data_IF_053942071538
#
_entry.id   IF_053942071538
#
_cell.length_a   1.000
_cell.length_b   1.000
_cell.length_c   1.000
_cell.angle_alpha   90.00
_cell.angle_beta   90.00
_cell.angle_gamma   90.00
#
_symmetry.space_group_name_H-M   'P 1'
#
loop_
_entity.id
_entity.type
_entity.pdbx_description
1 polymer ?
#
# COMPACT_ATOMS: atom_id res chain seq x y z
N UNK A 1 2.42 -11.53 -21.97
CA UNK A 1 2.58 -10.37 -21.68
C UNK A 1 3.08 -10.06 -20.15
N UNK A 2 3.94 -9.61 -19.57
CA UNK A 2 4.07 -10.04 -18.25
C UNK A 2 3.92 -8.49 -17.84
N UNK A 3 4.27 -8.08 -16.57
CA UNK A 3 4.30 -6.71 -15.48
C UNK A 3 4.37 -5.65 -16.47
N UNK A 4 5.91 -6.08 -16.87
CA UNK A 4 6.37 -4.47 -17.80
C UNK A 4 5.72 -4.09 -18.42
N UNK A 5 4.39 -4.75 -18.98
CA UNK A 5 3.08 -4.06 -19.17
C UNK A 5 2.18 -3.70 -19.20
N UNK A 6 2.00 -3.53 -17.61
CA UNK A 6 1.15 -3.02 -16.71
C UNK A 6 1.21 -1.57 -16.55
N UNK A 7 0.54 -0.99 -16.12
CA UNK A 7 -0.02 0.74 -16.06
C UNK A 7 1.36 1.37 -14.99
N UNK A 8 1.72 0.25 -13.47
CA UNK A 8 3.07 0.95 -13.18
C UNK A 8 4.23 0.90 -13.83
N UNK A 9 4.71 0.29 -15.10
CA UNK A 9 5.37 0.38 -16.27
C UNK A 9 5.06 1.47 -17.30
N UNK A 10 4.00 1.94 -16.87
CA UNK A 10 3.33 3.00 -17.98
C UNK A 10 3.89 4.25 -18.11
N UNK A 11 3.64 5.35 -18.90
CA UNK A 11 4.39 6.66 -19.28
C UNK A 11 3.85 7.60 -18.15
N UNK A 12 3.08 7.69 -17.18
CA UNK A 12 2.81 8.44 -16.13
C UNK A 12 3.85 8.76 -15.03
N UNK A 13 4.80 10.33 -15.13
CA UNK A 13 5.91 10.44 -14.27
C UNK A 13 5.36 9.93 -12.63
N UNK A 14 4.24 10.53 -12.28
CA UNK A 14 3.25 10.39 -11.21
C UNK A 14 2.02 9.70 -11.05
N UNK A 15 2.21 8.38 -10.23
CA UNK A 15 1.24 7.08 -10.06
C UNK A 15 0.43 7.64 -9.55
N UNK A 16 -0.93 7.09 -9.42
CA UNK A 16 -1.98 7.55 -8.19
C UNK A 16 -2.33 6.27 -8.22
N UNK A 17 -2.72 5.34 -7.03
CA UNK A 17 -2.94 4.40 -6.33
C UNK A 17 -4.77 4.36 -5.03
N UNK A 18 -5.63 3.58 -5.26
CA UNK A 18 -5.92 3.33 -4.24
C UNK A 18 -5.41 2.51 -2.70
N UNK A 19 -5.62 2.86 -1.80
CA UNK A 19 -5.24 2.11 -0.51
C UNK A 19 -6.19 2.27 0.54
N UNK A 20 -5.90 0.67 1.31
CA UNK A 20 -6.55 0.89 1.90
C UNK A 20 -8.54 0.49 1.82
N UNK A 21 -8.88 0.35 0.90
CA UNK A 21 -10.37 0.25 1.03
C UNK A 21 -11.03 -1.60 1.00
N UNK A 22 -9.92 -2.19 1.30
CA UNK A 22 -10.56 -3.69 1.61
C UNK A 22 -11.21 -3.40 3.00
N UNK A 23 -10.75 -2.34 3.85
CA UNK A 23 -10.87 -2.12 5.26
C UNK A 23 -11.82 -1.39 5.57
N UNK A 24 -12.68 -2.09 6.81
CA UNK A 24 -13.50 -1.00 7.35
C UNK A 24 -13.09 0.34 7.86
N UNK A 25 -13.46 1.61 7.43
CA UNK A 25 -13.17 2.80 7.42
C UNK A 25 -11.85 3.13 6.71
N UNK A 26 -11.77 2.31 5.56
CA UNK A 26 -10.12 2.47 5.25
C UNK A 26 -9.56 3.03 5.70
N UNK A 27 -8.74 4.25 5.10
CA UNK A 27 -7.64 4.55 5.99
C UNK A 27 -8.37 5.55 6.96
N UNK A 28 -9.36 6.02 7.88
CA UNK A 28 -9.86 7.07 8.76
C UNK A 28 -10.39 5.97 9.90
N UNK A 29 -10.45 6.71 10.91
CA UNK A 29 -10.88 6.26 12.08
C UNK A 29 -11.73 7.37 12.57
N UNK A 30 -12.81 7.93 11.87
CA UNK A 30 -13.65 8.62 12.33
C UNK A 30 -15.22 8.47 12.14
N UNK A 31 -16.13 8.55 13.06
CA UNK A 31 -17.45 8.28 13.13
C UNK A 31 -18.55 9.11 12.10
N UNK A 32 -18.03 9.87 11.02
CA UNK A 32 -18.50 10.44 10.44
C UNK A 32 -19.91 9.33 9.36
N UNK A 33 -21.04 9.70 9.25
CA UNK A 33 -21.61 9.05 8.56
C UNK A 33 -21.29 8.50 7.43
N UNK A 34 -20.60 9.25 6.45
CA UNK A 34 -19.98 8.88 5.22
C UNK A 34 -19.00 8.48 4.90
N UNK A 35 -18.31 7.89 6.28
CA UNK A 35 -17.18 6.96 5.92
C UNK A 35 -17.34 5.38 5.61
N UNK A 36 -15.62 5.25 4.62
CA UNK A 36 -15.92 3.80 4.22
C UNK A 36 -16.86 2.66 4.96
N UNK A 37 -18.08 2.23 4.25
CA UNK A 37 -18.15 0.30 4.24
C UNK A 37 -17.61 -0.34 3.14
N UNK A 38 -16.58 -1.53 3.27
CA UNK A 38 -15.65 -2.16 2.75
C UNK A 38 -16.49 -3.41 2.16
N UNK A 39 -17.76 -2.82 2.51
CA UNK A 39 -18.87 -4.18 1.57
C UNK A 39 -18.48 -4.82 -0.06
N UNK A 40 -18.14 -5.57 -0.70
CA UNK A 40 -17.82 -6.44 -1.36
C UNK A 40 -18.53 -6.16 -3.13
N UNK A 41 -19.70 -5.15 -2.52
CA UNK A 41 -20.62 -4.71 -3.88
C UNK A 41 -19.04 -3.30 -3.91
N UNK A 42 -18.75 -2.38 -2.54
CA UNK A 42 -18.07 -0.77 -2.74
C UNK A 42 -16.74 -1.13 -2.93
N UNK A 43 -16.33 -2.60 -2.49
CA UNK A 43 -15.10 -2.75 -3.31
C UNK A 43 -14.49 -2.98 -4.54
N UNK A 44 -15.76 -3.85 -5.47
CA UNK A 44 -16.17 -3.70 -6.28
C UNK A 44 -16.03 -2.44 -7.38
N UNK A 45 -17.13 -1.47 -7.26
CA UNK A 45 -17.56 -0.76 -7.74
C UNK A 45 -16.15 0.48 -7.47
N UNK A 46 -15.98 0.46 -6.40
CA UNK A 46 -14.13 1.09 -6.16
C UNK A 46 -13.04 1.10 -6.51
N UNK A 47 -12.69 -0.32 -7.31
CA UNK A 47 -12.24 -0.78 -8.46
C UNK A 47 -12.33 0.00 -9.46
N UNK A 48 -13.38 -0.46 -9.98
CA UNK A 48 -13.95 0.15 -11.28
C UNK A 48 -13.99 1.15 -11.81
N UNK A 49 -14.12 2.35 -10.62
CA UNK A 49 -14.17 3.35 -10.74
C UNK A 49 -12.40 3.82 -11.30
N UNK A 50 -11.55 3.36 -10.46
CA UNK A 50 -10.28 3.43 -10.68
C UNK A 50 -9.77 3.08 -11.51
N UNK A 51 -9.87 2.01 -12.41
CA UNK A 51 -9.70 1.37 -13.57
C UNK A 51 -10.15 2.07 -14.84
N UNK A 52 -11.39 3.00 -14.46
CA UNK A 52 -11.85 3.70 -15.95
C UNK A 52 -11.29 4.75 -15.63
N UNK A 53 -10.85 5.40 -14.68
CA UNK A 53 -9.81 6.39 -14.40
C UNK A 53 -8.38 6.03 -14.88
N UNK A 54 -8.24 5.38 -15.19
CA UNK A 54 -6.62 5.31 -15.09
C UNK A 54 -6.00 5.31 -14.30
N UNK A 55 -6.23 4.81 -13.28
CA UNK A 55 -5.27 4.49 -11.97
C UNK A 55 -4.28 3.38 -11.95
N UNK A 56 -3.10 3.54 -11.47
CA UNK A 56 -2.16 2.53 -11.77
C UNK A 56 -2.54 1.67 -10.96
N UNK A 57 -2.54 1.71 -9.96
CA UNK A 57 -3.06 0.32 -8.50
C UNK A 57 -4.05 0.33 -7.64
N UNK A 58 -4.10 -0.79 -6.91
CA UNK A 58 -4.95 -0.36 -5.65
C UNK A 58 -4.13 -1.32 -4.55
N UNK A 59 -3.90 -0.65 -3.69
CA UNK A 59 -3.02 -1.49 -2.59
C UNK A 59 -3.92 -1.99 -1.11
N UNK A 60 -4.19 -2.99 -1.07
CA UNK A 60 -4.97 -3.35 0.32
C UNK A 60 -3.87 -3.07 1.82
N UNK A 61 -4.83 -2.92 3.00
CA UNK A 61 -3.85 -3.45 4.05
C UNK A 61 -4.35 -4.87 3.92
N UNK A 62 -2.90 -5.32 4.70
CA UNK A 62 -2.75 -6.68 5.57
C UNK A 62 -3.13 -6.53 6.66
N UNK A 63 -4.41 -6.73 7.18
CA UNK A 63 -5.01 -6.66 8.81
C UNK A 63 -5.70 -7.86 9.60
N UNK A 64 -5.43 -8.15 10.59
CA UNK A 64 -6.43 -9.30 11.23
C UNK A 64 -7.18 -8.67 12.34
N UNK A 65 -6.49 -7.65 13.11
CA UNK A 65 -7.91 -7.20 13.91
C UNK A 65 -7.61 -5.80 14.03
N UNK A 66 -8.76 -5.13 14.24
CA UNK A 66 -8.68 -3.97 13.99
C UNK A 66 -8.22 -3.15 15.19
N UNK A 67 -8.68 -1.64 15.50
CA UNK A 67 -8.12 -0.75 16.78
C UNK A 67 -8.97 -0.73 17.53
N UNK A 68 -9.37 -1.37 17.59
CA UNK A 68 -11.03 -0.99 19.02
C UNK A 68 -11.43 0.12 18.69
N UNK A 69 -12.04 0.94 19.56
CA UNK A 69 -12.53 2.41 19.88
C UNK A 69 -14.39 2.03 18.84
N UNK A 70 -15.17 3.00 19.05
CA UNK A 70 -15.87 2.69 18.53
C UNK A 70 -16.39 2.59 16.72
N UNK A 71 -15.03 2.85 16.09
CA UNK A 71 -15.04 2.59 14.76
C UNK A 71 -14.67 1.25 14.28
N UNK A 72 -13.90 0.57 15.08
CA UNK A 72 -13.14 -0.62 15.06
C UNK A 72 -12.26 -0.28 14.06
N UNK A 73 -12.17 0.80 12.62
CA UNK A 73 -10.59 0.84 12.02
C UNK A 73 -10.15 -0.26 11.43
N UNK A 74 -10.29 -1.31 10.52
CA UNK A 74 -9.73 -1.87 10.08
C UNK A 74 -10.13 -3.37 10.38
N UNK A 75 -11.25 -3.46 11.65
CA UNK A 75 -11.37 -4.73 11.97
C UNK A 75 -12.18 -5.65 11.08
N UNK A 76 -12.60 -5.08 10.14
CA UNK A 76 -13.40 -5.90 9.53
C UNK A 76 -12.65 -5.66 7.96
N UNK A 77 -12.20 -6.69 7.94
CA UNK A 77 -11.22 -6.72 6.51
C UNK A 77 -11.40 -8.07 5.30
N UNK A 78 -10.86 -7.77 4.29
CA UNK A 78 -11.15 -8.98 3.69
C UNK A 78 -9.39 -9.36 3.50
N UNK A 79 -9.44 -11.17 3.38
CA UNK A 79 -8.17 -11.21 2.98
C UNK A 79 -7.08 -10.92 1.35
N UNK A 80 -6.18 -10.64 1.80
CA UNK A 80 -5.71 -9.45 0.46
C UNK A 80 -5.60 -10.15 -0.72
N UNK A 81 -5.44 -11.40 -0.57
CA UNK A 81 -4.75 -12.30 -2.12
C UNK A 81 -6.05 -12.79 -3.13
N UNK A 82 -7.40 -13.23 -1.43
CA UNK A 82 -8.68 -13.70 -1.99
C UNK A 82 -9.30 -12.53 -2.37
N UNK A 83 -9.04 -11.46 -2.41
CA UNK A 83 -9.96 -9.92 -2.47
C UNK A 83 -8.76 -9.19 -3.49
N UNK A 84 -7.56 -9.63 -3.92
CA UNK A 84 -7.30 -9.07 -4.94
C UNK A 84 -7.49 -9.88 -6.29
N UNK A 85 -7.60 -11.06 -5.88
CA UNK A 85 -8.16 -12.27 -7.20
C UNK A 85 -9.73 -12.00 -7.88
N UNK A 86 -10.59 -11.77 -7.04
CA UNK A 86 -11.94 -11.59 -7.12
C UNK A 86 -12.03 -9.69 -8.06
N UNK A 87 -10.68 -8.86 -7.21
CA UNK A 87 -11.40 -7.51 -8.11
C UNK A 87 -10.61 -7.49 -9.34
N UNK A 88 -8.92 -8.66 -9.47
CA UNK A 88 -8.19 -8.91 -10.98
C UNK A 88 -9.63 -9.03 -12.07
N UNK A 89 -10.67 -10.10 -11.15
CA UNK A 89 -11.28 -10.86 -12.74
C UNK A 89 -12.61 -9.52 -12.58
N UNK A 90 -12.92 -8.66 -11.87
CA UNK A 90 -13.45 -7.70 -12.29
C UNK A 90 -12.87 -6.03 -12.58
N UNK A 91 -11.80 -5.56 -12.92
CA UNK A 91 -11.14 -5.00 -13.77
C UNK A 91 -10.33 -5.41 -14.89
N UNK A 92 -10.22 -4.55 -15.61
CA UNK A 92 -9.31 -4.95 -17.21
C UNK A 92 -7.86 -4.37 -16.66
N UNK A 93 -7.61 -3.04 -16.61
CA UNK A 93 -6.11 -2.46 -16.56
C UNK A 93 -5.56 -2.29 -15.36
N UNK A 94 -6.38 -2.10 -14.36
CA UNK A 94 -5.34 -1.42 -12.68
C UNK A 94 -4.90 -2.68 -12.36
N UNK A 95 -3.80 -2.71 -11.61
CA UNK A 95 -3.02 -3.45 -10.83
C UNK A 95 -3.33 -3.72 -9.41
N UNK A 96 -3.54 -4.97 -9.32
CA UNK A 96 -4.23 -4.86 -7.89
C UNK A 96 -3.21 -6.01 -7.11
N UNK A 97 -2.73 -5.32 -5.92
CA UNK A 97 -1.44 -5.76 -4.83
C UNK A 97 -2.20 -7.35 -4.13
N UNK A 98 -1.82 -7.95 -3.34
CA UNK A 98 -1.63 -8.63 -2.24
C UNK A 98 -1.03 -7.60 -1.05
N UNK A 99 -1.38 -7.45 -0.18
CA UNK A 99 -0.53 -7.59 1.05
C UNK A 99 -0.58 -8.74 1.91
N UNK A 100 0.99 -9.39 2.21
CA UNK A 100 1.18 -10.87 2.77
C UNK A 100 2.19 -10.83 3.85
N UNK A 101 1.56 -10.82 5.41
CA UNK A 101 2.74 -10.92 6.49
C UNK A 101 3.76 -12.19 6.50
N UNK A 102 4.65 -11.71 5.52
CA UNK A 102 5.36 -13.27 5.34
C UNK A 102 5.51 -14.05 6.40
N UNK A 103 5.61 -13.91 7.69
CA UNK A 103 5.93 -14.89 8.85
C UNK A 103 4.43 -16.21 9.19
N UNK A 104 3.67 -15.75 8.20
CA UNK A 104 2.09 -16.33 8.70
C UNK A 104 1.89 -17.27 7.36
N UNK A 105 2.60 -17.33 6.37
CA UNK A 105 2.15 -18.21 5.26
C UNK A 105 3.57 -18.91 4.63
N UNK A 106 3.67 -20.22 4.24
CA UNK A 106 4.35 -20.65 3.79
C UNK A 106 5.46 -20.35 2.40
N UNK A 107 6.33 -20.17 1.75
CA UNK A 107 6.52 -19.74 0.36
C UNK A 107 5.68 -20.46 -0.32
N UNK A 108 5.82 -21.76 -0.48
CA UNK A 108 5.78 -23.14 -1.62
C UNK A 108 3.99 -22.48 -2.30
N UNK A 109 3.00 -22.12 -0.86
CA UNK A 109 1.72 -21.91 -0.71
C UNK A 109 1.39 -20.59 -1.48
N UNK A 110 2.42 -19.74 -0.61
CA UNK A 110 2.19 -18.46 -1.34
C UNK A 110 2.36 -18.60 -2.63
N UNK A 111 3.42 -18.93 -2.99
CA UNK A 111 3.90 -18.37 -4.60
C UNK A 111 3.01 -19.05 -5.53
N UNK A 112 1.95 -20.73 -4.95
CA UNK A 112 1.11 -20.93 -5.64
C UNK A 112 -0.17 -20.22 -5.88
N UNK A 113 -1.24 -19.87 -5.12
CA UNK A 113 -1.62 -18.79 -4.75
C UNK A 113 -1.73 -17.68 -5.59
N UNK A 114 -0.26 -16.50 -5.67
CA UNK A 114 0.06 -15.27 -6.58
C UNK A 114 -0.49 -15.62 -8.06
N UNK A 115 0.35 -17.29 -8.15
CA UNK A 115 0.89 -17.35 -9.63
C UNK A 115 -1.23 -17.65 -9.97
N UNK A 116 -1.79 -17.63 -9.37
CA UNK A 116 -3.48 -17.89 -9.74
C UNK A 116 -3.86 -16.99 -9.60
N UNK A 117 -3.68 -15.49 -9.02
CA UNK A 117 -4.22 -13.96 -8.56
C UNK A 117 -3.33 -13.71 -10.16
N UNK A 118 -1.68 -13.56 -10.43
CA UNK A 118 -1.14 -13.25 -11.68
C UNK A 118 -1.87 -13.83 -12.70
N UNK A 119 -2.06 -15.04 -13.39
CA UNK A 119 -3.24 -15.44 -14.10
C UNK A 119 -4.63 -15.06 -14.40
N UNK A 120 -5.31 -14.96 -13.34
CA UNK A 120 -6.70 -14.04 -13.45
C UNK A 120 -6.65 -12.63 -13.60
N UNK A 121 -5.44 -11.66 -13.59
CA UNK A 121 -5.13 -10.58 -13.83
C UNK A 121 -4.43 -10.35 -15.01
N UNK A 122 -3.73 -11.42 -15.61
CA UNK A 122 -3.38 -11.44 -17.03
C UNK A 122 -1.94 -10.57 -16.64
N UNK A 123 -1.06 -10.88 -15.80
CA UNK A 123 0.10 -10.18 -15.57
C UNK A 123 0.02 -8.55 -14.21
N UNK A 124 -0.90 -8.36 -13.96
CA UNK A 124 -1.58 -7.14 -13.61
C UNK A 124 -1.60 -7.30 -11.83
N UNK A 125 -1.17 -8.72 -10.94
CA UNK A 125 -0.89 -8.85 -9.93
C UNK A 125 0.29 -8.73 -9.37
N UNK A 126 -0.24 -7.59 -8.17
CA UNK A 126 1.43 -7.33 -7.07
C UNK A 126 1.18 -8.20 -5.99
N UNK A 127 2.90 -8.34 -5.23
CA UNK A 127 3.16 -8.53 -4.16
C UNK A 127 3.58 -7.33 -3.23
N UNK A 128 3.08 -7.06 -2.04
CA UNK A 128 3.45 -6.21 -0.97
C UNK A 128 4.03 -7.33 -0.22
N UNK A 129 4.97 -6.94 0.52
CA UNK A 129 5.89 -8.11 1.39
C UNK A 129 5.70 -7.25 2.84
N UNK A 130 5.30 -8.00 3.67
CA UNK A 130 5.10 -7.00 5.15
C UNK A 130 6.12 -8.13 6.20
N UNK A 131 7.24 -7.63 6.38
CA UNK A 131 8.06 -8.70 7.26
C UNK A 131 7.72 -8.85 8.82
N UNK A 132 6.51 -7.89 8.96
CA UNK A 132 5.33 -8.30 10.31
C UNK A 132 6.34 -7.54 11.34
N UNK A 133 5.54 -7.02 12.25
CA UNK A 133 5.19 -6.13 13.37
C UNK A 133 4.85 -5.89 14.26
N UNK A 134 3.21 -6.35 14.00
CA UNK A 134 2.09 -6.47 14.96
C UNK A 134 2.20 -7.59 16.00
N UNK A 135 2.65 -7.57 17.22
CA UNK A 135 2.69 -8.85 18.22
C UNK A 135 1.44 -9.38 18.12
N UNK A 136 0.43 -8.70 18.51
CA UNK A 136 -0.99 -9.24 18.93
C UNK A 136 -1.31 -10.13 17.77
N UNK A 137 -0.86 -9.81 16.51
CA UNK A 137 -1.30 -10.57 15.50
C UNK A 137 -0.39 -11.76 15.26
N UNK A 138 0.57 -11.79 15.43
CA UNK A 138 1.50 -13.05 15.34
C UNK A 138 1.03 -14.21 16.68
N UNK A 139 0.65 -13.51 17.54
CA UNK A 139 0.42 -14.27 18.70
C UNK A 139 -0.71 -14.96 18.22
N UNK A 140 -1.76 -14.04 17.37
CA UNK A 140 -3.06 -15.06 17.00
C UNK A 140 -2.68 -15.65 15.93
N UNK A 141 -1.78 -16.08 15.13
CA UNK A 141 -1.15 -17.32 14.11
C UNK A 141 -0.12 -18.26 15.23
N UNK A 142 0.11 -18.19 16.02
CA UNK A 142 1.04 -18.62 16.88
C UNK A 142 2.80 -19.01 16.59
N UNK A 143 2.76 -17.54 15.83
CA UNK A 143 3.81 -17.52 15.30
C UNK A 143 4.95 -16.08 16.44
N UNK A 144 6.28 -16.57 17.03
CA UNK A 144 6.83 -15.57 17.30
C UNK A 144 6.86 -14.53 16.88
N UNK A 145 6.91 -13.19 17.18
CA UNK A 145 7.73 -11.68 16.59
C UNK A 145 9.11 -11.88 16.60
N UNK A 146 9.86 -11.72 15.81
CA UNK A 146 11.59 -12.30 15.79
C UNK A 146 11.68 -10.82 15.79
N UNK A 147 13.19 -10.60 16.21
CA UNK A 147 13.66 -9.30 16.27
C UNK A 147 13.95 -8.89 14.67
N UNK A 148 13.93 -7.92 15.14
CA UNK A 148 14.00 -6.77 13.87
C UNK A 148 14.58 -7.21 12.75
N UNK A 149 16.29 -7.79 12.85
CA UNK A 149 17.14 -7.88 11.82
C UNK A 149 16.97 -9.35 10.79
N UNK A 150 16.26 -10.16 12.14
CA UNK A 150 15.75 -11.59 11.72
C UNK A 150 14.63 -11.76 10.97
N UNK A 151 13.79 -10.69 10.87
CA UNK A 151 12.87 -10.77 10.33
C UNK A 151 12.61 -10.44 8.91
N UNK A 152 13.78 -9.39 8.30
CA UNK A 152 14.44 -9.36 7.05
C UNK A 152 15.30 -10.75 6.62
N UNK A 153 16.02 -11.41 7.29
CA UNK A 153 16.50 -12.38 6.77
C UNK A 153 15.59 -13.53 6.95
N UNK A 154 14.63 -13.65 7.35
CA UNK A 154 13.61 -14.61 7.19
C UNK A 154 12.84 -14.13 5.78
N UNK A 155 12.46 -12.95 5.46
CA UNK A 155 11.51 -12.35 4.43
C UNK A 155 12.64 -12.77 3.13
N UNK A 156 14.13 -12.91 3.28
CA UNK A 156 14.96 -12.81 2.22
C UNK A 156 15.26 -14.66 1.66
N UNK A 157 14.93 -15.03 2.71
CA UNK A 157 14.96 -16.74 2.38
C UNK A 157 13.58 -16.86 1.33
N UNK A 158 12.67 -16.56 2.17
CA UNK A 158 11.32 -16.66 1.87
C UNK A 158 11.16 -15.74 0.47
N UNK A 159 11.44 -14.73 0.07
CA UNK A 159 11.41 -14.31 -1.14
C UNK A 159 12.15 -15.02 -2.14
N UNK A 160 13.44 -15.08 -1.59
CA UNK A 160 14.26 -15.84 -2.92
C UNK A 160 13.85 -17.66 -3.44
N UNK A 161 13.04 -17.99 -2.46
CA UNK A 161 12.18 -18.90 -2.99
C UNK A 161 11.17 -19.01 -3.69
N UNK A 162 10.22 -17.86 -3.23
CA UNK A 162 9.71 -17.54 -4.64
C UNK A 162 9.59 -16.99 -5.62
N UNK A 163 10.93 -16.64 -5.98
CA UNK A 163 11.97 -16.35 -7.25
C UNK A 163 12.09 -17.32 -7.98
N UNK A 164 12.21 -18.59 -7.19
CA UNK A 164 12.96 -19.59 -7.78
C UNK A 164 11.80 -20.49 -8.21
N UNK A 165 10.90 -20.79 -7.73
CA UNK A 165 9.55 -20.95 -7.36
C UNK A 165 9.13 -20.80 -9.33
N UNK A 166 9.03 -19.21 -9.27
CA UNK A 166 8.17 -18.56 -10.49
C UNK A 166 9.90 -18.51 -11.60
N UNK A 167 10.96 -19.04 -11.38
CA UNK A 167 11.42 -18.68 -12.96
C UNK A 167 12.42 -20.19 -12.71
N UNK A 168 12.38 -21.35 -12.23
CA UNK A 168 12.76 -22.67 -12.39
C UNK A 168 12.22 -23.56 -13.13
N UNK A 169 12.72 -24.11 -14.44
CA UNK A 169 11.70 -25.25 -14.73
C UNK A 169 11.83 -26.51 -14.23
N UNK A 170 13.06 -26.93 -13.66
CA UNK A 170 13.33 -28.08 -13.04
C UNK A 170 12.89 -27.72 -11.53
N UNK A 171 13.15 -28.72 -10.37
CA UNK A 171 12.81 -29.30 -9.67
C UNK A 171 14.05 -29.14 -8.43
N UNK A 172 14.21 -28.29 -7.86
CA UNK A 172 15.45 -27.57 -6.99
C UNK A 172 15.10 -27.88 -5.20
N UNK A 173 15.99 -28.09 -4.71
CA UNK A 173 16.13 -28.19 -3.45
C UNK A 173 16.30 -27.30 -2.74
N UNK A 174 16.12 -26.09 -1.77
CA UNK A 174 16.54 -25.43 -0.97
C UNK A 174 16.75 -25.85 0.75
N UNK A 175 18.35 -24.92 1.17
CA UNK A 175 18.31 -25.14 2.53
C UNK A 175 19.01 -23.79 2.81
N UNK A 176 18.05 -22.89 3.72
CA UNK A 176 18.80 -22.17 3.99
C UNK A 176 18.78 -21.95 5.96
N UNK A 177 18.32 -21.04 6.65
CA UNK A 177 18.57 -21.03 8.18
C UNK A 177 16.99 -21.16 8.62
N UNK A 178 15.92 -20.90 7.95
CA UNK A 178 14.53 -20.76 7.91
C UNK A 178 13.87 -21.81 7.30
N UNK A 179 14.36 -22.47 5.82
CA UNK A 179 13.48 -23.39 5.16
C UNK A 179 14.58 -24.45 4.85
N UNK A 180 14.25 -25.88 4.51
CA UNK A 180 15.00 -26.85 4.10
C UNK A 180 13.71 -27.39 3.61
N UNK A 181 13.81 -27.51 1.74
CA UNK A 181 12.31 -27.70 1.11
C UNK A 181 13.12 -28.53 0.08
N UNK A 182 12.69 -29.50 -0.54
CA UNK A 182 12.65 -30.64 -1.66
C UNK A 182 11.98 -31.11 -2.45
N UNK A 183 12.70 -31.42 -3.61
CA UNK A 183 12.19 -31.23 -4.93
C UNK A 183 11.19 -30.43 -5.38
N UNK A 184 11.56 -28.95 -4.97
CA UNK A 184 10.39 -27.87 -5.30
C UNK A 184 10.10 -27.82 -7.02
N UNK A 185 9.11 -27.65 -7.55
CA UNK A 185 8.51 -27.73 -8.76
C UNK A 185 7.26 -26.91 -8.76
N UNK A 186 6.90 -25.97 -9.30
CA UNK A 186 5.32 -25.85 -9.24
C UNK A 186 5.26 -25.18 -10.84
N UNK A 187 4.03 -25.52 -10.86
CA UNK A 187 3.19 -25.05 -12.61
C UNK A 187 1.85 -24.40 -11.87
N UNK A 188 0.96 -23.44 -13.03
CA UNK A 188 2.08 -22.95 -14.12
C UNK A 188 2.43 -21.97 -13.83
N UNK A 189 3.03 -21.35 -14.83
CA UNK A 189 4.56 -20.82 -14.77
C UNK A 189 3.59 -18.71 -14.44
N UNK A 190 4.33 -18.17 -13.99
CA UNK A 190 3.72 -16.67 -14.00
C UNK A 190 2.96 -16.10 -14.98
N UNK A 191 1.72 -15.83 -15.48
CA UNK A 191 1.46 -14.74 -16.56
C UNK A 191 2.38 -14.31 -17.60
N UNK A 192 2.09 -14.80 -18.54
CA UNK A 192 3.30 -14.37 -19.68
C UNK A 192 5.08 -14.73 -19.40
N UNK A 193 5.31 -15.33 -18.62
CA UNK A 193 6.60 -15.45 -18.18
C UNK A 193 7.39 -15.03 -17.46
N UNK A 194 6.60 -13.45 -16.95
CA UNK A 194 7.86 -12.76 -16.14
C UNK A 194 6.81 -12.87 -14.46
N UNK A 195 7.15 -12.70 -13.48
CA UNK A 195 7.04 -12.69 -11.94
C UNK A 195 6.19 -11.30 -12.05
N UNK A 196 5.30 -11.92 -10.68
CA UNK A 196 4.45 -10.70 -10.10
C UNK A 196 5.27 -9.47 -9.64
N UNK A 197 4.85 -8.43 -9.77
CA UNK A 197 5.39 -6.97 -9.41
C UNK A 197 5.70 -7.24 -7.77
N UNK A 198 6.86 -6.70 -7.33
CA UNK A 198 7.44 -7.07 -5.67
C UNK A 198 7.37 -5.49 -5.02
N UNK A 199 6.43 -5.36 -4.05
CA UNK A 199 6.61 -4.37 -3.40
C UNK A 199 7.12 -4.83 -1.69
N UNK A 200 7.81 -3.67 -0.96
CA UNK A 200 8.34 -3.78 -0.04
C UNK A 200 7.88 -2.41 1.06
N UNK A 201 7.27 -2.51 2.07
CA UNK A 201 7.00 -1.48 2.94
C UNK A 201 7.74 -1.40 4.38
N UNK A 202 8.73 -0.95 4.22
CA UNK A 202 10.08 -0.94 4.94
C UNK A 202 10.65 0.47 4.80
N UNK A 203 10.04 0.92 6.30
CA UNK A 203 11.11 2.78 6.54
C UNK A 203 12.90 2.30 7.27
N UNK A 204 12.96 1.16 7.91
CA UNK A 204 13.86 1.10 8.45
C UNK A 204 15.00 1.21 7.47
N UNK A 205 16.23 1.29 8.11
CA UNK A 205 17.65 1.38 6.93
C UNK A 205 17.57 -0.39 6.25
N UNK A 206 17.12 -1.26 7.68
CA UNK A 206 16.83 -2.85 6.93
C UNK A 206 16.17 -2.97 5.60
N UNK A 207 15.19 -2.24 6.19
CA UNK A 207 13.59 -2.43 5.09
C UNK A 207 14.04 -1.95 3.80
N UNK A 208 14.23 -0.55 4.12
CA UNK A 208 14.91 0.15 2.64
C UNK A 208 16.11 -0.84 1.59
N UNK A 209 17.26 -1.06 2.71
CA UNK A 209 17.97 -2.45 1.67
C UNK A 209 17.57 -3.41 1.17
N UNK A 210 16.50 -4.25 2.05
CA UNK A 210 15.52 -5.29 1.79
C UNK A 210 15.05 -5.07 0.22
N UNK A 211 14.29 -3.50 0.17
CA UNK A 211 13.38 -3.53 -0.71
C UNK A 211 14.52 -3.37 -2.21
N UNK A 212 15.70 -2.44 -2.03
CA UNK A 212 16.72 -2.27 -2.96
C UNK A 212 17.11 -3.87 -3.81
N UNK A 213 17.16 -4.69 -2.82
CA UNK A 213 17.25 -5.89 -3.50
C UNK A 213 16.55 -6.83 -3.92
N UNK A 214 15.34 -6.70 -3.78
CA UNK A 214 14.29 -7.39 -3.66
C UNK A 214 12.96 -7.11 -4.60
N UNK A 215 12.99 -5.81 -4.06
CA UNK A 215 11.40 -5.33 -4.74
C UNK A 215 11.67 -4.86 -6.13
N UNK A 216 10.26 -4.60 -6.82
CA UNK A 216 10.23 -3.44 -7.98
C UNK A 216 9.94 -1.97 -7.05
N UNK A 217 9.14 -1.98 -5.91
CA UNK A 217 8.63 -1.01 -5.33
C UNK A 217 8.79 -0.65 -4.18
N UNK A 218 9.44 0.12 -3.40
CA UNK A 218 9.61 0.53 -2.15
C UNK A 218 8.31 1.62 -1.93
N UNK A 219 7.13 1.32 -0.80
CA UNK A 219 6.33 1.94 -0.44
C UNK A 219 6.70 2.60 1.58
N UNK A 220 6.72 4.14 1.05
CA UNK A 220 8.03 4.89 2.57
C UNK A 220 6.36 5.86 2.96
N UNK A 221 6.25 5.72 3.83
CA UNK A 221 5.76 7.12 4.98
C UNK A 221 6.77 8.12 5.06
N UNK A 222 5.87 9.22 4.58
CA UNK A 222 6.02 10.64 5.12
C UNK A 222 5.88 10.85 6.06
N UNK A 223 7.00 11.68 7.01
CA UNK A 223 6.47 12.28 8.34
C UNK A 223 5.91 13.71 8.10
N UNK A 224 7.39 14.55 7.94
CA UNK A 224 7.39 15.51 7.37
C UNK A 224 7.83 15.94 6.03
N UNK A 225 7.39 16.78 5.21
CA UNK A 225 7.16 16.79 3.55
C UNK A 225 8.85 17.62 3.49
N UNK A 226 9.17 18.07 4.19
CA UNK A 226 10.50 18.90 4.07
C UNK A 226 11.95 17.90 4.56
N UNK A 227 11.57 17.31 5.30
CA UNK A 227 12.71 15.65 5.61
C UNK A 227 12.72 14.66 4.81
N UNK A 228 11.30 14.59 3.44
CA UNK A 228 11.24 13.84 2.60
C UNK A 228 12.31 13.46 1.29
N UNK A 229 12.18 14.79 0.63
CA UNK A 229 12.87 14.92 -0.27
C UNK A 229 14.77 14.06 -0.21
N UNK A 230 14.98 14.88 0.53
CA UNK A 230 16.84 14.45 1.04
C UNK A 230 16.49 13.11 1.49
N UNK A 231 15.57 12.28 2.06
CA UNK A 231 15.38 10.72 2.11
C UNK A 231 15.64 10.64 1.03
N UNK A 232 14.89 10.89 0.05
CA UNK A 232 14.16 10.15 -1.31
C UNK A 232 15.52 10.16 -2.07
N UNK A 233 16.17 11.47 -1.96
CA UNK A 233 17.36 11.84 -2.66
C UNK A 233 18.88 10.72 -2.39
N UNK A 234 18.50 10.56 -0.87
CA UNK A 234 19.67 9.97 -0.69
C UNK A 234 19.61 8.25 -1.15
N UNK A 235 18.17 7.91 -0.96
CA UNK A 235 17.61 6.54 -1.29
C UNK A 235 17.96 6.26 -2.82
N UNK A 236 18.05 7.20 -3.83
CA UNK A 236 18.65 6.90 -5.70
C UNK A 236 19.62 7.19 -5.68
N UNK A 237 20.65 7.80 -4.65
CA UNK A 237 21.88 7.74 -4.99
C UNK A 237 22.50 6.54 -5.01
N UNK A 238 21.84 5.50 -3.96
CA UNK A 238 22.29 4.51 -3.67
C UNK A 238 22.34 3.78 -5.16
N UNK A 239 23.50 2.59 -5.41
CA UNK A 239 23.09 1.86 -6.79
C UNK A 239 22.57 0.89 -6.63
N UNK A 240 21.92 0.44 -5.21
CA UNK A 240 20.86 -0.81 -4.93
C UNK A 240 19.74 -0.70 -5.32
N UNK A 241 19.71 0.67 -5.61
CA UNK A 241 18.09 1.33 -5.76
C UNK A 241 17.33 2.00 -6.70
N UNK A 242 19.02 1.88 -7.79
CA UNK A 242 18.57 2.95 -9.11
C UNK A 242 17.49 2.59 -9.89
N UNK A 243 16.92 1.15 -9.68
CA UNK A 243 15.63 1.04 -10.47
C UNK A 243 14.37 0.82 -9.73
N UNK A 244 14.50 1.08 -8.54
CA UNK A 244 12.97 0.49 -7.57
C UNK A 244 12.08 1.86 -7.47
N UNK A 245 11.24 1.54 -8.21
CA UNK A 245 10.24 2.64 -7.95
C UNK A 245 9.64 3.44 -6.51
N UNK A 246 9.79 4.65 -6.06
CA UNK A 246 9.64 5.44 -4.70
C UNK A 246 7.95 5.42 -4.67
N UNK A 247 7.42 4.98 -3.80
CA UNK A 247 5.88 5.77 -3.49
C UNK A 247 5.66 5.69 -1.96
N UNK A 248 4.99 7.17 -2.05
CA UNK A 248 4.23 7.43 -0.78
C UNK A 248 3.21 6.59 -0.78
N UNK A 249 2.61 7.19 0.53
CA UNK A 249 1.27 6.75 1.59
C UNK A 249 0.72 8.05 1.89
N UNK A 250 -0.60 8.01 1.53
CA UNK A 250 -1.23 9.41 1.78
C UNK A 250 -2.46 9.61 2.02
N UNK A 251 -3.61 10.15 2.70
CA UNK A 251 -4.87 10.22 2.37
C UNK A 251 -5.03 11.47 2.10
N UNK A 252 -6.33 11.86 1.02
CA UNK A 252 -6.45 12.64 0.22
C UNK A 252 -7.40 13.51 0.95
N UNK A 253 -7.81 14.96 1.19
CA UNK A 253 -8.85 15.52 1.77
C UNK A 253 -9.07 16.71 0.62
N UNK A 254 -9.48 16.61 0.04
CA UNK A 254 -9.69 17.94 -1.22
C UNK A 254 -11.17 18.30 -0.86
N UNK A 255 -10.93 20.03 -1.76
CA UNK A 255 -12.30 20.97 -1.57
C UNK A 255 -12.19 21.80 -2.71
N UNK A 256 -13.21 22.50 -3.22
CA UNK A 256 -12.65 24.14 -4.11
C UNK A 256 -11.85 24.74 -3.43
N UNK A 257 -11.94 25.16 -2.30
CA UNK A 257 -11.39 26.27 -1.53
C UNK A 257 -10.26 25.37 -0.69
N UNK A 258 -9.29 26.26 0.28
CA UNK A 258 -8.57 25.36 1.60
C UNK A 258 -9.20 25.22 2.58
N UNK A 259 -10.25 26.32 2.47
CA UNK A 259 -10.98 26.61 3.94
C UNK A 259 -12.01 25.59 3.92
N UNK A 260 -12.56 25.20 2.97
CA UNK A 260 -13.46 24.24 3.11
C UNK A 260 -12.65 22.69 3.01
N UNK A 261 -11.63 22.04 2.68
CA UNK A 261 -10.75 21.17 2.72
C UNK A 261 -10.25 21.42 4.15
N UNK A 262 -10.03 22.23 4.54
CA UNK A 262 -9.84 22.42 6.16
C UNK A 262 -10.87 22.38 6.87
N UNK A 263 -11.71 22.89 6.78
CA UNK A 263 -13.00 22.72 7.38
C UNK A 263 -13.59 21.32 7.38
N UNK A 264 -13.36 20.45 6.70
CA UNK A 264 -13.88 18.84 6.36
C UNK A 264 -12.92 18.21 7.26
N UNK A 265 -11.30 18.58 6.70
CA UNK A 265 -10.31 17.76 8.13
C UNK A 265 -10.90 18.28 9.24
N UNK A 266 -11.14 19.33 9.51
CA UNK A 266 -11.62 19.42 11.66
C UNK A 266 -12.89 18.83 11.57
N UNK A 267 -13.69 18.64 10.75
CA UNK A 267 -14.91 17.56 10.74
C UNK A 267 -15.03 16.14 11.06
N UNK A 268 -13.87 15.60 9.91
CA UNK A 268 -13.45 14.43 9.98
C UNK A 268 -12.58 13.76 11.31
N UNK A 269 -11.52 14.91 12.08
CA UNK A 269 -10.76 14.73 13.07
C UNK A 269 -11.18 14.76 14.41
N UNK A 270 -11.79 16.35 14.37
CA UNK A 270 -12.32 16.93 16.16
C UNK A 270 -13.44 16.91 15.71
N UNK A 271 -14.38 17.01 15.60
CA UNK A 271 -15.99 16.57 15.63
C UNK A 271 -16.54 15.04 15.77
N UNK A 272 -16.16 14.31 14.94
CA UNK A 272 -16.61 13.02 14.64
C UNK A 272 -15.54 11.98 14.95
N UNK A 273 -13.78 12.41 15.39
CA UNK A 273 -13.07 11.64 15.35
C UNK A 273 -13.22 10.49 16.55
N UNK A 274 -12.48 9.35 16.02
CA UNK A 274 -12.31 8.51 17.00
C UNK A 274 -10.97 8.10 17.96
N UNK A 275 -10.86 9.01 18.57
CA UNK A 275 -10.06 9.64 19.65
C UNK A 275 -9.70 7.86 20.53
N UNK A 276 -10.14 7.26 21.14
CA UNK A 276 -10.00 5.93 21.49
C UNK A 276 -9.91 5.41 20.95
N UNK A 277 -9.81 4.83 19.26
CA UNK A 277 -9.31 4.24 18.67
C UNK A 277 -7.76 4.60 18.20
N UNK A 278 -7.62 6.06 18.02
CA UNK A 278 -6.42 6.07 17.59
C UNK A 278 -5.18 6.37 18.54
N UNK A 279 -5.82 6.62 19.81
CA UNK A 279 -4.85 6.43 21.39
C UNK A 279 -4.24 4.58 21.21
N UNK A 280 -5.50 3.92 20.92
CA UNK A 280 -4.65 2.69 21.18
C UNK A 280 -3.89 2.19 19.79
N UNK A 281 -4.04 2.60 18.68
CA UNK A 281 -3.09 2.68 17.70
C UNK A 281 -1.72 2.65 17.73
N UNK A 282 -2.00 3.84 18.23
CA UNK A 282 -0.68 5.32 18.79
C UNK A 282 0.29 4.64 19.68
N UNK A 283 -0.74 4.21 20.88
CA UNK A 283 0.36 3.23 22.01
C UNK A 283 0.95 1.81 21.50
N UNK A 284 0.22 1.26 20.11
CA UNK A 284 0.70 -0.18 19.85
C UNK A 284 1.92 0.36 18.92
N UNK A 285 2.15 1.10 18.21
CA UNK A 285 3.27 1.68 17.28
C UNK A 285 4.28 2.36 18.48
N UNK A 286 3.81 3.41 19.14
CA UNK A 286 4.93 3.78 20.24
C UNK A 286 5.50 3.12 21.44
N UNK A 287 5.30 1.65 21.14
CA UNK A 287 5.34 0.93 22.77
C UNK A 287 7.15 0.80 22.78
N UNK A 288 7.12 1.45 24.06
CA UNK A 288 8.71 1.06 24.33
C UNK A 288 9.22 2.30 23.74
N UNK A 289 8.91 3.16 23.19
CA UNK A 289 9.42 4.66 23.31
C UNK A 289 9.14 5.96 23.62
N UNK A 290 9.88 6.75 24.37
CA UNK A 290 10.04 7.81 24.88
C UNK A 290 9.49 8.71 23.90
N UNK A 291 8.05 8.91 23.81
CA UNK A 291 7.19 10.04 22.76
C UNK A 291 6.52 11.61 23.42
N UNK A 292 7.22 12.34 23.32
CA UNK A 292 6.86 13.73 23.33
C UNK A 292 5.13 14.13 23.23
N UNK A 293 4.98 14.93 24.22
CA UNK A 293 2.77 14.51 24.26
C UNK A 293 2.85 15.69 22.77
N UNK A 294 3.40 16.10 22.44
CA UNK A 294 2.82 17.26 20.99
C UNK A 294 3.04 16.02 19.97
N UNK A 295 4.10 15.35 19.98
CA UNK A 295 3.84 14.48 18.65
C UNK A 295 3.40 13.22 18.88
N UNK A 296 2.48 12.71 20.44
CA UNK A 296 1.60 12.21 20.39
C UNK A 296 0.46 12.45 20.20
N UNK A 297 -0.05 14.03 20.27
CA UNK A 297 -1.10 14.10 19.34
C UNK A 297 -1.50 14.09 18.19
N UNK A 298 -0.17 15.05 17.45
CA UNK A 298 -0.09 14.92 15.97
C UNK A 298 0.03 13.49 15.24
N UNK A 299 0.30 12.54 15.81
CA UNK A 299 0.51 11.13 15.55
C UNK A 299 -1.20 10.65 15.89
N UNK A 300 -1.99 11.30 16.82
CA UNK A 300 -3.27 10.65 16.94
C UNK A 300 -4.37 11.68 15.80
N UNK A 301 -4.14 12.58 15.30
CA UNK A 301 -4.84 13.45 14.19
C UNK A 301 -4.42 12.23 13.15
N UNK A 302 -3.59 12.26 12.94
CA UNK A 302 -2.69 11.57 11.29
C UNK A 302 -3.61 9.97 11.68
N UNK A 303 -3.60 9.57 13.05
CA UNK A 303 -4.44 7.96 12.63
C UNK A 303 -5.95 8.18 12.74
N UNK A 304 -6.41 9.28 12.78
CA UNK A 304 -7.82 9.13 12.61
C UNK A 304 -8.16 9.97 10.83
N UNK A 305 -7.08 10.69 11.01
CA UNK A 305 -7.40 11.10 9.27
C UNK A 305 -6.99 10.21 8.05
N UNK A 306 -6.03 9.35 8.24
CA UNK A 306 -5.15 8.74 7.33
C UNK A 306 -4.38 7.10 8.13
N UNK A 307 -4.81 7.04 9.29
CA UNK A 307 -4.18 5.54 9.99
C UNK A 307 -2.82 5.95 10.12
N UNK A 308 -1.83 7.11 9.91
CA UNK A 308 -0.95 7.68 10.03
C UNK A 308 -0.33 7.79 8.92
N UNK A 309 -0.74 7.55 7.22
CA UNK A 309 -0.29 8.26 6.35
C UNK A 309 -0.63 9.73 6.32
N UNK A 310 0.55 10.04 5.45
CA UNK A 310 0.41 11.42 4.89
C UNK A 310 -0.31 12.28 4.59
N UNK A 311 -1.05 13.65 5.33
CA UNK A 311 -2.36 14.62 5.11
C UNK A 311 -1.68 15.19 3.69
N UNK A 312 -2.57 14.90 2.63
CA UNK A 312 -2.77 15.77 1.37
C UNK A 312 -3.64 16.86 1.41
N UNK A 313 -4.17 17.75 2.05
CA UNK A 313 -5.46 18.58 2.75
C UNK A 313 -5.00 19.78 1.82
N UNK A 314 -6.14 20.43 1.13
CA UNK A 314 -5.82 21.48 0.53
C UNK A 314 -6.89 21.68 -0.81
N UNK A 315 -6.69 22.79 -1.58
CA UNK A 315 -8.19 22.77 -2.73
C UNK A 315 -7.40 22.05 -3.66
N UNK A 316 -8.02 21.94 -5.08
CA UNK A 316 -7.72 21.19 -6.01
C UNK A 316 -6.13 21.58 -6.49
N UNK A 317 -6.04 22.48 -7.00
CA UNK A 317 -4.62 23.25 -6.92
C UNK A 317 -3.54 22.87 -5.84
N UNK A 318 -3.93 23.02 -4.35
CA UNK A 318 -3.29 22.40 -3.52
C UNK A 318 -2.49 21.31 -3.96
N UNK A 319 -3.57 19.96 -3.93
CA UNK A 319 -3.60 18.67 -3.73
C UNK A 319 -2.69 18.72 -4.70
N UNK A 320 -2.85 19.10 -6.03
CA UNK A 320 -1.55 18.89 -7.37
C UNK A 320 -0.35 19.49 -7.49
N UNK A 321 0.12 20.63 -6.64
CA UNK A 321 0.75 21.40 -6.36
C UNK A 321 1.53 20.54 -5.16
N UNK A 322 1.22 19.62 -4.63
CA UNK A 322 1.70 18.59 -3.49
C UNK A 322 2.58 17.62 -4.38
N UNK A 323 2.05 17.19 -4.97
CA UNK A 323 1.85 16.22 -5.86
C UNK A 323 3.24 16.00 -7.18
N UNK A 324 3.20 17.23 -7.42
CA UNK A 324 4.09 18.18 -8.43
C UNK A 324 5.70 17.80 -7.48
N UNK A 325 5.71 18.41 -6.25
CA UNK A 325 6.53 18.52 -5.79
C UNK A 325 7.22 17.28 -5.11
N UNK A 326 5.98 16.47 -4.82
CA UNK A 326 6.91 14.86 -4.90
C UNK A 326 7.53 13.92 -5.83
N UNK A 327 6.66 14.50 -6.95
CA UNK A 327 7.40 14.04 -8.41
C UNK A 327 8.86 14.36 -8.55
N UNK A 328 9.00 16.08 -8.06
CA UNK A 328 10.15 16.74 -8.44
C UNK A 328 11.28 16.06 -7.21
N UNK A 329 11.07 16.08 -5.92
CA UNK A 329 11.86 15.17 -5.62
C UNK A 329 11.97 13.74 -5.18
N UNK A 330 11.45 13.13 -6.70
CA UNK A 330 12.35 11.73 -6.94
C UNK A 330 10.80 11.02 -6.70
N UNK A 331 9.99 10.74 -6.27
CA UNK A 331 8.64 9.89 -5.72
C UNK A 331 7.90 9.80 -7.74
N UNK A 332 8.00 8.51 -7.56
CA UNK A 332 7.27 8.38 -8.85
C UNK A 332 5.07 7.87 -8.39
N UNK A 333 5.14 8.10 -7.75
CA UNK A 333 3.69 7.52 -7.15
C UNK A 333 2.86 7.84 -5.97
N UNK A 334 2.10 7.78 -5.66
CA UNK A 334 1.56 8.01 -4.50
C UNK A 334 -0.24 7.01 -4.19
N UNK A 335 0.37 6.24 -3.53
CA UNK A 335 -0.98 5.57 -2.68
C UNK A 335 -1.97 6.16 -1.70
N UNK A 336 -3.25 6.36 -2.15
CA UNK A 336 -4.00 7.38 -1.78
C UNK A 336 -5.20 7.11 -0.66
N UNK A 337 -5.91 7.02 0.33
CA UNK A 337 -6.51 6.67 1.08
C UNK A 337 -8.16 8.25 0.76
N UNK A 338 -9.11 7.58 0.57
CA UNK A 338 -9.84 8.72 0.68
C UNK A 338 -11.21 8.62 1.83
N UNK A 339 -11.88 9.60 2.23
CA UNK A 339 -12.80 9.19 3.74
C UNK A 339 -14.48 8.32 2.87
N UNK A 340 -14.56 8.25 1.56
CA UNK A 340 -15.30 7.65 1.16
C UNK A 340 -14.90 6.80 -0.47
N UNK A 341 -14.68 5.92 -0.90
CA UNK A 341 -13.64 5.68 -2.30
C UNK A 341 -14.84 5.87 -3.31
N UNK A 342 -16.06 5.39 -3.13
CA UNK A 342 -17.28 5.93 -4.37
C UNK A 342 -17.13 7.93 -4.18
N UNK A 343 -17.79 7.96 -3.45
CA UNK A 343 -18.15 9.48 -3.05
C UNK A 343 -17.23 10.61 -3.21
N UNK A 344 -16.21 10.25 -2.72
CA UNK A 344 -15.16 11.34 -3.54
C UNK A 344 -14.28 11.11 -4.67
N UNK A 345 -14.67 9.79 -5.24
CA UNK A 345 -14.34 9.57 -6.35
C UNK A 345 -14.20 10.65 -7.48
N UNK A 346 -15.46 10.88 -7.58
CA UNK A 346 -15.55 12.03 -8.58
C UNK A 346 -15.16 13.32 -9.01
N UNK A 347 -14.52 13.35 -7.56
CA UNK A 347 -13.47 15.17 -7.28
C UNK A 347 -11.93 14.59 -7.69
N UNK A 348 -11.65 12.99 -7.44
CA UNK A 348 -10.05 12.84 -7.58
C UNK A 348 -10.24 12.69 -9.54
N UNK A 349 -11.50 11.91 -9.84
CA UNK A 349 -11.30 12.31 -11.11
C UNK A 349 -11.51 13.15 -11.97
N UNK A 350 -12.57 13.76 -11.68
CA UNK A 350 -13.21 15.54 -12.56
C UNK A 350 -11.93 16.09 -12.57
N UNK A 351 -11.76 16.47 -11.93
CA UNK A 351 -10.76 17.65 -10.66
C UNK A 351 -9.15 17.55 -10.38
N UNK A 352 -8.82 16.61 -9.71
CA UNK A 352 -7.54 16.27 -9.50
C UNK A 352 -6.57 15.76 -10.83
N UNK A 353 -6.87 14.93 -11.52
CA UNK A 353 -6.23 13.87 -12.05
C UNK A 353 -6.41 14.83 -13.62
N UNK A 354 -7.24 15.75 -14.21
CA UNK A 354 -6.67 16.24 -15.16
C UNK A 354 -6.07 17.50 -14.63
N UNK A 355 -5.93 18.47 -13.77
CA UNK A 355 -4.97 19.06 -13.58
C UNK A 355 -3.56 18.59 -13.38
N UNK A 356 -3.34 17.58 -13.07
CA UNK A 356 -1.96 16.56 -13.11
C UNK A 356 -1.53 16.57 -14.32
N UNK A 357 -2.74 16.05 -15.70
CA UNK A 357 -2.84 15.80 -16.57
C UNK A 357 -1.83 17.16 -17.47
N UNK A 358 -2.36 18.33 -16.97
CA UNK A 358 -2.64 19.89 -17.71
C UNK A 358 -0.59 20.17 -17.44
N UNK A 359 -0.36 19.90 -16.22
CA UNK A 359 1.07 19.72 -15.44
C UNK A 359 1.98 18.62 -15.93
N UNK A 360 1.63 17.74 -16.99
CA UNK A 360 2.40 16.66 -17.31
C UNK A 360 3.22 16.17 -16.44
N UNK A 361 2.07 15.29 -15.54
CA UNK A 361 2.58 14.30 -14.58
C UNK A 361 1.89 12.80 -14.81
N UNK A 362 0.99 12.76 -15.82
CA UNK A 362 0.16 11.85 -16.09
C UNK A 362 -0.27 12.21 -17.46
N UNK A 363 -0.58 11.66 -18.37
CA UNK A 363 -1.19 11.55 -19.44
C UNK A 363 -2.70 11.38 -19.44
N UNK A 364 -3.55 11.95 -20.71
CA UNK A 364 -4.75 11.36 -20.03
C UNK A 364 -5.45 10.12 -20.75
N UNK A 365 -6.27 9.33 -20.29
CA UNK A 365 -6.94 7.99 -20.29
C UNK A 365 -7.18 7.53 -22.06
N UNK A 366 -6.33 6.91 -23.19
CA UNK A 366 -7.13 7.24 -24.37
C UNK A 366 -8.49 6.20 -24.20
N UNK A 367 -9.66 7.12 -24.64
CA UNK A 367 -10.38 6.78 -24.76
C UNK A 367 -10.70 5.81 -26.28
#
# INVERSE_FOLDING_TARGET
MGRLHTRMYGPNKFKIGLFGQNCSGGLTMTKAPERWDPSWQNNVAAARLADEAGLEFILPIGRWHGYKGETDTEGSNFETLTWASGLLAATQDVCLFGTVHVPFIGPIFAAKQMVTADHIGKGRFGLNMVSGWNAGEHAMFGVSLREHEERYAYTEEWVTILKRVWAEDQPFDFKGKYFDLKNVLLKPRPYGGDRPILVSAGNSPAGKAFAARHADCLFTSIMEFKDFGPSVAALRASAEAENVGIYASGHMITKPTRKEARDYYNYIVYDTGDWEAAEHAVAIRTKGRDTPLKTLKTLKERMISGVGTYPVVGSYDDVVDEYRQMSACGVDGIAIGLVNYIEDFPVLRDEVLPRMERLGLRQPVAT
#
